data_IF_454847534340
#
_entry.id   IF_454847534340
#
_cell.length_a   1.000
_cell.length_b   1.000
_cell.length_c   1.000
_cell.angle_alpha   90.00
_cell.angle_beta   90.00
_cell.angle_gamma   90.00
#
_symmetry.space_group_name_H-M   'P 1'
#
loop_
_entity.id
_entity.type
_entity.pdbx_description
1 polymer ?
#
# COMPACT_ATOMS: atom_id res chain seq x y z
N UNK A 1 6.37 -35.78 4.51
CA UNK A 1 6.36 -33.77 4.42
C UNK A 1 5.39 -33.51 3.35
N UNK A 2 4.32 -33.52 3.29
CA UNK A 2 3.01 -32.96 2.41
C UNK A 2 3.66 -31.44 2.00
N UNK A 3 3.38 -31.15 0.66
CA UNK A 3 3.74 -29.68 0.09
C UNK A 3 2.13 -29.52 0.07
N UNK A 4 2.43 -28.83 1.88
CA UNK A 4 1.05 -27.98 1.42
C UNK A 4 1.20 -26.84 1.01
N UNK A 5 0.98 -26.88 -0.64
CA UNK A 5 0.83 -25.58 -1.66
C UNK A 5 0.18 -24.51 -0.48
N UNK A 6 0.61 -23.33 -0.40
CA UNK A 6 -0.24 -21.90 -0.10
C UNK A 6 -1.64 -22.50 -0.59
N UNK A 7 -2.82 -22.64 0.44
CA UNK A 7 -4.21 -21.99 -0.24
C UNK A 7 -4.14 -21.00 -0.49
N UNK A 8 -4.28 -20.66 -1.60
CA UNK A 8 -5.27 -19.33 -2.18
C UNK A 8 -6.07 -19.54 -2.73
N UNK A 9 -7.67 -19.21 -2.56
CA UNK A 9 -8.66 -19.51 -2.78
C UNK A 9 -8.99 -18.50 -4.11
N UNK A 10 -8.22 -18.74 -5.24
CA UNK A 10 -8.02 -18.10 -6.19
C UNK A 10 -9.26 -18.10 -6.99
N UNK A 11 -9.95 -18.94 -7.76
CA UNK A 11 -11.59 -19.35 -7.93
C UNK A 11 -12.39 -18.97 -7.07
N UNK A 12 -12.48 -18.29 -6.13
CA UNK A 12 -13.95 -17.77 -5.29
C UNK A 12 -13.52 -16.18 -5.48
N UNK A 13 -12.22 -15.48 -5.01
CA UNK A 13 -11.49 -14.62 -5.35
C UNK A 13 -11.80 -13.97 -6.22
N UNK A 14 -12.20 -14.79 -7.47
CA UNK A 14 -11.52 -14.36 -8.89
C UNK A 14 -13.37 -13.67 -9.21
N UNK A 15 -14.13 -14.84 -8.60
CA UNK A 15 -15.84 -14.89 -8.87
C UNK A 15 -16.00 -13.75 -7.72
N UNK A 16 -15.71 -13.24 -6.74
CA UNK A 16 -15.87 -11.81 -6.11
C UNK A 16 -15.48 -11.03 -7.01
N UNK A 17 -14.57 -10.32 -7.87
CA UNK A 17 -14.24 -9.65 -8.86
C UNK A 17 -15.08 -10.06 -10.26
N UNK A 18 -15.70 -10.97 -10.22
CA UNK A 18 -16.04 -11.15 -11.68
C UNK A 18 -17.70 -10.41 -11.19
N UNK A 19 -18.37 -10.53 -10.04
CA UNK A 19 -19.74 -10.35 -9.74
C UNK A 19 -20.01 -9.00 -10.37
N UNK A 20 -21.26 -8.55 -10.54
CA UNK A 20 -21.21 -7.12 -11.55
C UNK A 20 -20.81 -5.73 -11.05
N UNK A 21 -21.81 -5.77 -9.73
CA UNK A 21 -21.56 -4.46 -8.45
C UNK A 21 -20.08 -4.50 -8.27
N UNK A 22 -19.38 -5.23 -7.81
CA UNK A 22 -18.01 -5.30 -7.47
C UNK A 22 -18.02 -4.70 -8.54
N UNK A 23 -17.30 -5.54 -9.75
CA UNK A 23 -16.46 -5.44 -11.28
C UNK A 23 -16.89 -3.50 -11.81
N UNK A 24 -18.31 -3.27 -11.22
CA UNK A 24 -18.64 -1.51 -12.17
C UNK A 24 -17.69 -0.67 -11.13
N UNK A 25 -17.41 -1.20 -10.09
CA UNK A 25 -16.49 -0.25 -9.22
C UNK A 25 -15.12 -0.41 -9.29
N UNK A 26 -14.64 -1.71 -9.47
CA UNK A 26 -13.34 -1.80 -9.51
C UNK A 26 -12.57 -1.05 -11.23
N UNK A 27 -13.67 -1.05 -12.25
CA UNK A 27 -13.58 -0.85 -13.69
C UNK A 27 -13.70 0.84 -13.72
N UNK A 28 -14.40 1.38 -12.56
CA UNK A 28 -15.07 3.15 -13.02
C UNK A 28 -13.66 4.01 -12.59
N UNK A 29 -13.08 4.51 -14.02
CA UNK A 29 -12.14 5.18 -14.11
C UNK A 29 -12.17 5.91 -13.09
N UNK A 30 -13.56 7.06 -12.62
CA UNK A 30 -13.42 7.56 -11.29
C UNK A 30 -12.72 7.47 -9.87
N UNK A 31 -12.78 6.24 -9.85
CA UNK A 31 -12.12 5.43 -8.79
C UNK A 31 -11.01 4.58 -8.63
N UNK A 32 -10.10 5.87 -8.55
CA UNK A 32 -8.11 5.80 -8.77
C UNK A 32 -8.10 6.09 -7.35
N UNK A 33 -7.16 5.70 -6.88
CA UNK A 33 -6.56 5.82 -5.68
C UNK A 33 -5.58 7.20 -6.07
N UNK A 34 -5.68 8.28 -4.80
CA UNK A 34 -4.91 9.29 -5.13
C UNK A 34 -5.61 10.68 -5.71
N UNK A 35 -6.55 10.40 -5.92
CA UNK A 35 -7.58 11.24 -7.42
C UNK A 35 -7.60 13.01 -6.33
N UNK A 36 -7.15 12.55 -5.17
CA UNK A 36 -6.97 14.13 -4.72
C UNK A 36 -5.45 14.99 -5.06
N UNK A 37 -4.88 14.33 -5.42
CA UNK A 37 -3.79 14.93 -6.04
C UNK A 37 -3.66 15.03 -7.73
N UNK A 38 -4.70 14.77 -8.35
CA UNK A 38 -4.74 14.69 -9.91
C UNK A 38 -5.67 16.52 -9.78
N UNK A 39 -5.21 16.78 -11.01
CA UNK A 39 -5.24 18.28 -11.27
C UNK A 39 -6.25 18.53 -13.09
N UNK A 40 -5.19 18.56 -14.07
CA UNK A 40 -5.60 18.18 -15.19
C UNK A 40 -5.43 16.69 -16.08
N UNK A 41 -4.94 15.87 -15.49
CA UNK A 41 -5.00 14.87 -16.02
C UNK A 41 -6.56 14.22 -16.13
N UNK A 42 -6.84 13.51 -16.77
CA UNK A 42 -7.89 12.63 -17.12
C UNK A 42 -7.18 11.10 -16.14
N UNK A 43 -8.35 10.29 -15.24
CA UNK A 43 -8.29 9.10 -14.50
C UNK A 43 -6.71 8.34 -15.68
N UNK A 44 -7.42 7.99 -17.38
CA UNK A 44 -6.53 7.57 -17.25
C UNK A 44 -5.09 7.49 -17.86
N UNK A 45 -4.84 9.30 -17.99
CA UNK A 45 -3.79 9.60 -17.84
C UNK A 45 -2.68 9.61 -17.03
N UNK A 46 -3.31 9.94 -16.07
CA UNK A 46 -3.09 10.06 -14.01
C UNK A 46 -2.28 8.54 -14.18
N UNK A 47 -3.46 7.40 -14.12
CA UNK A 47 -2.95 5.87 -14.08
C UNK A 47 -1.84 5.38 -15.00
N UNK A 48 -1.42 6.46 -16.14
CA UNK A 48 -0.27 5.95 -16.38
C UNK A 48 1.15 6.39 -16.40
N UNK A 49 0.92 7.55 -15.92
CA UNK A 49 1.95 8.08 -15.00
C UNK A 49 2.43 7.01 -13.81
N UNK A 50 1.14 7.06 -12.68
CA UNK A 50 1.85 6.37 -11.39
C UNK A 50 1.62 4.92 -12.01
N UNK A 51 1.49 4.53 -12.72
CA UNK A 51 1.00 2.86 -12.65
C UNK A 51 0.18 2.21 -12.45
N UNK A 52 -0.01 1.06 -12.42
CA UNK A 52 -1.18 0.23 -11.92
C UNK A 52 -1.80 0.64 -10.49
N UNK A 53 -0.45 0.67 -9.60
CA UNK A 53 -1.29 0.84 -8.07
C UNK A 53 -2.84 1.76 -7.57
N UNK A 54 -2.63 2.83 -8.56
CA UNK A 54 -3.76 3.92 -8.63
C UNK A 54 -4.44 3.37 -8.75
N UNK A 55 -5.16 2.38 -10.22
CA UNK A 55 -6.30 1.55 -10.16
C UNK A 55 -6.85 0.55 -9.61
N UNK A 56 -7.95 0.76 -8.60
CA UNK A 56 -8.85 0.30 -7.70
C UNK A 56 -8.66 -1.57 -7.72
N UNK A 57 -8.53 -1.93 -9.81
CA UNK A 57 -9.02 -3.17 -10.12
C UNK A 57 -7.51 -3.82 -9.99
N UNK A 58 -6.30 -3.10 -10.48
CA UNK A 58 -5.27 -3.49 -10.10
C UNK A 58 -4.14 -3.60 -9.08
N UNK A 59 -4.40 -2.98 -8.15
CA UNK A 59 -4.01 -2.54 -6.76
C UNK A 59 -3.59 -4.03 -6.15
N UNK A 60 -5.20 -4.65 -5.82
CA UNK A 60 -4.77 -6.35 -5.09
C UNK A 60 -3.39 -7.05 -5.59
N UNK A 61 -3.36 -7.25 -6.95
CA UNK A 61 -2.20 -7.43 -7.68
C UNK A 61 -0.95 -6.63 -7.80
N UNK A 62 -0.81 -5.23 -7.72
CA UNK A 62 0.38 -5.16 -6.93
C UNK A 62 0.64 -5.05 -6.21
N UNK A 63 -0.44 -5.74 -4.67
CA UNK A 63 0.24 -5.56 -3.43
C UNK A 63 0.55 -7.04 -3.18
N UNK A 64 0.14 -7.96 -3.57
CA UNK A 64 0.55 -9.12 -3.90
C UNK A 64 1.70 -9.27 -4.20
N UNK A 65 1.61 -9.08 -5.29
CA UNK A 65 3.38 -8.73 -5.97
C UNK A 65 4.56 -8.75 -5.02
N UNK A 66 4.16 -7.26 -4.10
CA UNK A 66 4.82 -6.70 -3.15
C UNK A 66 4.92 -7.53 -1.84
N UNK A 67 4.19 -8.33 -1.63
CA UNK A 67 4.13 -9.49 -0.49
C UNK A 67 5.19 -10.43 -0.73
N UNK A 68 4.70 -11.16 -1.80
CA UNK A 68 5.74 -12.75 -2.39
C UNK A 68 7.15 -11.74 -2.39
N UNK A 69 8.16 -10.58 -2.66
CA UNK A 69 8.91 -10.51 -2.64
C UNK A 69 9.15 -10.07 -1.50
N UNK A 70 8.36 -9.53 0.05
CA UNK A 70 8.69 -9.46 0.84
C UNK A 70 9.10 -11.00 1.95
N UNK A 71 8.17 -11.90 1.13
CA UNK A 71 8.35 -12.86 2.15
C UNK A 71 9.55 -13.36 1.59
N UNK A 72 9.88 -13.56 0.16
CA UNK A 72 10.68 -14.55 -0.40
C UNK A 72 12.32 -13.62 0.46
N UNK A 73 12.38 -11.98 0.24
CA UNK A 73 13.28 -11.82 1.04
C UNK A 73 13.58 -11.96 2.33
N UNK A 74 12.56 -11.87 3.55
CA UNK A 74 11.99 -12.02 4.80
C UNK A 74 12.93 -13.65 4.61
N UNK A 75 12.08 -14.70 4.00
CA UNK A 75 12.84 -15.77 4.53
C UNK A 75 13.84 -16.29 4.03
N UNK A 76 14.78 -15.68 3.22
CA UNK A 76 16.11 -15.26 3.07
C UNK A 76 17.23 -14.99 4.12
N UNK A 77 16.92 -13.96 5.00
CA UNK A 77 17.73 -13.75 5.93
C UNK A 77 17.24 -14.73 7.29
N UNK A 78 18.78 -15.60 7.71
CA UNK A 78 18.60 -15.70 9.08
C UNK A 78 18.38 -15.59 10.11
N UNK A 79 18.56 -13.61 9.71
CA UNK A 79 18.66 -13.28 11.29
C UNK A 79 16.94 -12.76 12.17
N UNK A 80 16.11 -13.18 10.81
CA UNK A 80 14.81 -12.55 10.98
C UNK A 80 13.56 -13.96 11.60
N UNK A 81 12.92 -13.13 11.95
CA UNK A 81 11.73 -14.30 12.04
C UNK A 81 11.21 -14.98 10.91
N UNK A 82 11.14 -16.06 10.32
CA UNK A 82 10.76 -16.72 9.21
C UNK A 82 9.02 -16.41 8.72
N UNK A 83 8.35 -16.51 7.81
CA UNK A 83 6.83 -16.79 7.68
C UNK A 83 6.96 -17.58 7.01
N UNK A 84 6.17 -18.69 7.83
CA UNK A 84 5.82 -19.87 7.22
C UNK A 84 4.68 -19.93 6.40
N UNK A 85 4.85 -21.08 5.33
CA UNK A 85 3.83 -21.17 3.86
C UNK A 85 2.44 -20.98 4.29
N UNK A 86 1.85 -20.98 5.55
CA UNK A 86 0.72 -20.96 6.17
C UNK A 86 0.46 -19.47 6.10
N UNK A 87 1.20 -18.56 7.22
CA UNK A 87 1.42 -17.00 6.93
C UNK A 87 1.69 -16.57 5.71
N UNK A 88 2.18 -17.37 4.35
CA UNK A 88 2.31 -16.55 3.48
C UNK A 88 1.19 -16.63 2.78
N UNK A 89 0.21 -17.85 2.53
CA UNK A 89 -1.02 -18.15 2.24
C UNK A 89 -1.81 -17.20 2.51
N UNK A 90 -2.31 -16.82 3.72
CA UNK A 90 -2.73 -15.83 4.71
C UNK A 90 -2.54 -14.49 4.50
N UNK A 91 -0.97 -14.11 4.27
CA UNK A 91 -0.52 -12.55 3.73
C UNK A 91 -1.26 -12.23 1.89
N UNK A 92 -0.75 -13.37 1.27
CA UNK A 92 -0.97 -13.14 -0.19
C UNK A 92 -2.80 -13.19 -0.48
N UNK A 93 -3.37 -13.49 0.57
CA UNK A 93 -5.20 -13.24 0.40
C UNK A 93 -5.56 -12.58 0.71
N UNK A 94 -4.70 -11.76 1.87
CA UNK A 94 -5.14 -10.64 2.43
C UNK A 94 -4.98 -9.53 1.55
N UNK A 95 -3.59 -9.82 0.67
CA UNK A 95 -3.62 -8.66 -0.20
C UNK A 95 -4.86 -8.75 -1.77
N UNK A 96 -4.86 -10.04 -2.04
CA UNK A 96 -5.68 -9.88 -2.79
C UNK A 96 -7.51 -8.96 -2.17
N UNK A 97 -7.96 -9.15 -0.91
CA UNK A 97 -8.92 -8.90 -0.67
C UNK A 97 -9.12 -7.32 0.15
N UNK A 98 -7.98 -7.30 1.02
CA UNK A 98 -8.23 -6.17 1.93
C UNK A 98 -8.87 -4.65 1.67
N UNK A 99 -9.02 -3.92 0.73
CA UNK A 99 -9.91 -3.11 0.27
C UNK A 99 -11.07 -3.13 -0.36
N UNK A 100 -11.81 -4.76 -0.41
CA UNK A 100 -12.81 -5.06 -0.70
C UNK A 100 -13.90 -4.33 0.11
N UNK A 101 -14.00 -4.19 1.56
CA UNK A 101 -14.23 -3.10 2.29
C UNK A 101 -14.67 -1.94 1.81
N UNK A 102 -14.20 -1.39 1.06
CA UNK A 102 -14.31 0.16 0.83
C UNK A 102 -15.26 0.06 -0.29
N UNK A 103 -15.79 -0.92 -0.89
CA UNK A 103 -16.92 -0.82 -2.18
C UNK A 103 -18.00 -0.08 -1.27
N UNK A 104 -18.54 0.30 -2.27
CA UNK A 104 -19.97 0.98 -2.34
C UNK A 104 -20.87 -0.54 -2.89
N UNK A 105 -21.10 -1.24 -1.88
CA UNK A 105 -22.49 -1.96 -1.86
C UNK A 105 -23.96 -1.73 -1.50
N UNK A 106 -24.85 -1.88 -2.32
CA UNK A 106 -26.33 -1.86 -2.44
C UNK A 106 -25.97 -0.41 -1.48
N UNK A 107 -25.96 0.70 -1.63
CA UNK A 107 -26.24 2.18 -1.15
C UNK A 107 -24.91 2.34 0.36
N UNK A 108 -24.34 0.82 0.86
CA UNK A 108 -23.35 1.34 1.82
C UNK A 108 -22.20 1.48 1.43
N UNK A 109 -21.09 1.99 2.48
CA UNK A 109 -19.74 1.98 2.06
C UNK A 109 -19.29 3.80 1.79
N UNK A 110 -17.94 4.05 2.12
CA UNK A 110 -17.63 4.99 1.66
C UNK A 110 -16.78 5.31 0.41
N UNK A 111 -15.96 4.16 0.49
CA UNK A 111 -15.21 3.99 -0.73
C UNK A 111 -13.75 4.48 -0.17
N UNK A 112 -12.67 4.54 -1.04
CA UNK A 112 -11.10 5.32 -0.56
C UNK A 112 -11.18 6.32 0.13
N UNK A 113 -11.17 6.07 1.51
CA UNK A 113 -10.82 7.14 2.45
C UNK A 113 -9.63 7.45 2.66
N UNK A 114 -9.14 9.03 2.53
CA UNK A 114 -7.73 9.00 2.58
C UNK A 114 -7.45 8.41 4.37
N UNK A 115 -6.17 8.17 5.00
CA UNK A 115 -5.86 7.52 6.31
C UNK A 115 -6.30 8.39 7.16
N UNK A 116 -6.20 10.26 6.92
CA UNK A 116 -5.96 10.90 8.08
C UNK A 116 -7.46 11.44 8.11
N UNK A 117 -8.58 10.66 7.28
CA UNK A 117 -9.85 11.11 7.86
C UNK A 117 -11.09 9.92 7.73
N UNK A 118 -9.82 8.78 8.62
CA UNK A 118 -10.59 7.18 8.72
C UNK A 118 -10.93 7.46 10.62
N UNK A 119 -12.06 6.55 10.51
CA UNK A 119 -12.54 6.71 11.75
C UNK A 119 -13.21 5.15 12.08
N UNK A 120 -13.24 5.26 13.70
CA UNK A 120 -13.77 3.58 13.88
C UNK A 120 -15.11 3.56 13.05
N UNK A 121 -16.44 4.05 12.99
CA UNK A 121 -17.38 4.04 12.01
C UNK A 121 -16.90 3.90 10.77
N UNK A 122 -15.77 4.33 10.18
CA UNK A 122 -15.68 3.35 8.96
C UNK A 122 -14.90 2.00 8.87
N UNK A 123 -14.19 1.89 9.49
CA UNK A 123 -13.58 0.41 9.73
C UNK A 123 -14.99 -0.42 9.94
N UNK A 124 -15.67 -0.22 10.70
CA UNK A 124 -16.66 -1.02 11.34
C UNK A 124 -17.69 -1.49 9.71
N UNK A 125 -17.97 -0.10 9.40
CA UNK A 125 -18.72 0.21 7.52
C UNK A 125 -17.98 -1.06 6.84
N UNK A 126 -16.40 -1.24 6.66
CA UNK A 126 -15.64 -1.67 5.99
C UNK A 126 -16.15 -2.76 6.40
N UNK A 127 -16.01 -3.46 7.44
CA UNK A 127 -15.95 -5.17 7.88
C UNK A 127 -17.64 -5.21 7.28
N UNK A 128 -18.39 -4.55 7.65
CA UNK A 128 -19.67 -5.06 7.09
C UNK A 128 -19.69 -5.64 5.67
N UNK A 129 -19.06 -4.70 4.78
CA UNK A 129 -19.38 -4.43 3.33
C UNK A 129 -18.41 -5.41 2.90
N UNK A 130 -17.29 -5.95 3.66
CA UNK A 130 -16.74 -7.09 3.44
C UNK A 130 -17.07 -8.11 3.70
N UNK A 131 -17.63 -8.43 4.65
CA UNK A 131 -18.33 -9.93 4.96
C UNK A 131 -19.31 -9.95 4.36
N UNK A 132 -20.26 -8.96 3.81
CA UNK A 132 -21.53 -9.37 2.53
C UNK A 132 -21.08 -9.63 1.37
N UNK A 133 -19.71 -9.10 1.02
CA UNK A 133 -19.11 -9.63 -0.42
C UNK A 133 -18.69 -11.11 0.16
N UNK A 134 -17.53 -11.25 0.81
CA UNK A 134 -17.22 -12.43 0.95
C UNK A 134 -18.15 -13.47 1.08
N UNK A 135 -19.10 -13.07 2.06
CA UNK A 135 -21.01 -13.80 1.72
C UNK A 135 -21.30 -14.43 0.98
N UNK A 136 -21.41 -14.10 -0.29
CA UNK A 136 -21.32 -14.63 -1.54
C UNK A 136 -20.69 -15.69 -2.10
N UNK A 137 -18.80 -16.21 -1.55
CA UNK A 137 -18.07 -17.35 -1.99
C UNK A 137 -19.58 -18.23 -1.48
N UNK A 138 -19.93 -19.02 -2.53
CA UNK A 138 -20.33 -20.62 -2.02
C UNK A 138 -19.97 -21.85 -1.76
N UNK A 139 -18.40 -21.93 -1.37
CA UNK A 139 -17.55 -23.08 -0.82
C UNK A 139 -17.18 -22.30 0.37
N UNK A 140 -17.55 -23.00 1.54
CA UNK A 140 -17.46 -22.48 3.00
C UNK A 140 -15.88 -22.59 3.14
N UNK A 141 -15.04 -23.62 2.91
CA UNK A 141 -13.35 -23.39 3.28
C UNK A 141 -13.04 -22.15 2.40
N UNK A 142 -13.29 -21.88 1.31
CA UNK A 142 -13.03 -20.96 1.03
C UNK A 142 -13.25 -19.08 1.68
N UNK A 143 -14.28 -19.66 2.03
CA UNK A 143 -15.55 -18.29 2.81
C UNK A 143 -14.48 -17.84 4.02
N UNK A 144 -14.29 -19.27 4.67
CA UNK A 144 -13.47 -19.49 5.86
C UNK A 144 -12.15 -18.71 5.93
N UNK A 145 -11.10 -18.75 5.06
CA UNK A 145 -10.14 -18.63 4.88
C UNK A 145 -10.17 -17.22 4.10
N UNK A 146 -10.91 -16.92 3.64
CA UNK A 146 -10.86 -15.29 3.41
C UNK A 146 -11.04 -14.61 4.65
N UNK A 147 -12.02 -14.88 5.06
CA UNK A 147 -12.34 -14.07 6.13
C UNK A 147 -11.53 -14.33 7.35
N UNK A 148 -10.89 -15.57 7.80
CA UNK A 148 -9.64 -15.34 8.50
C UNK A 148 -8.27 -14.41 8.15
N UNK A 149 -8.02 -14.59 6.73
CA UNK A 149 -6.89 -13.46 5.98
C UNK A 149 -7.39 -12.09 6.27
N UNK A 150 -8.55 -11.81 6.64
CA UNK A 150 -8.73 -10.35 6.44
C UNK A 150 -8.66 -9.92 8.14
N UNK A 151 -9.21 -11.14 9.22
CA UNK A 151 -9.37 -10.84 10.40
C UNK A 151 -7.88 -10.70 10.58
N UNK A 152 -7.17 -11.28 10.14
CA UNK A 152 -5.58 -11.77 11.32
C UNK A 152 -4.73 -10.94 10.82
N UNK A 153 -4.83 -10.08 9.42
CA UNK A 153 -4.09 -9.51 9.13
C UNK A 153 -4.05 -7.81 8.24
N UNK A 154 -5.86 -7.63 8.24
CA UNK A 154 -5.98 -6.21 7.98
C UNK A 154 -7.13 -5.79 9.12
N UNK A 155 -7.54 -5.96 9.93
CA UNK A 155 -8.30 -6.16 11.16
C UNK A 155 -7.39 -5.41 12.37
N UNK A 156 -6.17 -7.22 12.49
CA UNK A 156 -5.55 -6.85 13.44
C UNK A 156 -3.89 -6.47 13.27
N UNK A 157 -4.06 -5.11 13.00
CA UNK A 157 -2.92 -4.28 12.71
C UNK A 157 -1.65 -4.75 13.67
N UNK A 158 -1.84 -5.01 14.80
CA UNK A 158 -0.63 -5.22 15.91
C UNK A 158 0.07 -7.00 15.63
N UNK A 159 -0.58 -7.92 15.23
CA UNK A 159 -0.33 -9.01 14.91
C UNK A 159 0.93 -9.25 14.46
N UNK A 160 1.99 -9.99 13.92
CA UNK A 160 2.72 -10.73 13.45
C UNK A 160 2.66 -10.41 11.62
N UNK A 161 1.57 -10.88 11.46
CA UNK A 161 0.54 -11.04 10.04
C UNK A 161 0.58 -9.49 9.43
N UNK A 162 -0.16 -8.82 10.42
CA UNK A 162 -0.67 -7.45 10.27
C UNK A 162 0.33 -6.50 10.25
N UNK A 163 1.28 -6.43 11.04
CA UNK A 163 2.66 -5.87 11.05
C UNK A 163 3.42 -5.90 9.64
N UNK A 164 3.62 -7.37 9.07
CA UNK A 164 4.01 -7.70 7.79
C UNK A 164 3.11 -7.00 7.08
N UNK A 165 1.71 -7.21 6.59
CA UNK A 165 1.14 -6.47 5.68
C UNK A 165 0.98 -4.93 5.92
N UNK A 166 1.01 -3.96 6.44
CA UNK A 166 1.14 -2.91 7.02
C UNK A 166 2.80 -2.50 6.53
N UNK A 167 3.68 -3.19 6.42
CA UNK A 167 5.27 -2.82 5.88
C UNK A 167 4.82 -3.30 4.32
N UNK A 168 4.05 -3.97 3.77
CA UNK A 168 3.85 -4.46 2.22
C UNK A 168 2.89 -2.85 1.81
N UNK A 169 2.00 -2.83 2.65
CA UNK A 169 1.35 -1.12 1.69
C UNK A 169 1.91 -0.43 2.06
N UNK A 170 2.47 0.18 3.07
CA UNK A 170 3.64 1.28 3.45
C UNK A 170 4.58 1.41 1.74
N UNK A 171 5.20 -0.09 1.49
CA UNK A 171 6.44 -0.15 0.39
C UNK A 171 5.20 0.64 -0.92
N UNK A 172 4.31 0.05 -1.09
CA UNK A 172 3.27 0.21 -2.42
C UNK A 172 2.84 2.03 -1.98
N UNK A 173 2.98 2.57 -1.39
CA UNK A 173 2.67 4.41 -0.88
C UNK A 173 4.08 4.52 -1.72
N UNK A 174 5.13 4.16 -0.68
CA UNK A 174 6.15 4.64 -1.12
C UNK A 174 6.96 4.78 -2.70
N UNK A 175 7.06 3.83 -3.39
CA UNK A 175 6.85 3.11 -4.77
C UNK A 175 5.91 4.38 -5.58
N UNK A 176 4.79 4.21 -5.24
CA UNK A 176 3.85 5.16 -5.83
C UNK A 176 4.33 6.46 -5.48
N UNK A 177 4.54 7.16 -4.87
CA UNK A 177 5.39 8.14 -4.48
C UNK A 177 6.38 8.91 -5.27
N UNK A 178 7.38 7.87 -4.68
CA UNK A 178 8.78 7.90 -5.78
C UNK A 178 8.74 7.93 -6.96
N UNK A 179 7.60 7.21 -7.84
CA UNK A 179 7.40 7.44 -8.94
C UNK A 179 6.57 8.92 -9.46
N UNK A 180 5.47 9.40 -8.76
CA UNK A 180 5.33 10.87 -9.04
C UNK A 180 6.40 11.53 -9.35
N UNK A 181 7.47 11.22 -8.34
CA UNK A 181 8.52 12.22 -8.39
C UNK A 181 9.83 12.18 -9.40
N UNK A 182 10.11 10.46 -9.98
CA UNK A 182 11.04 10.37 -11.18
C UNK A 182 10.19 10.45 -12.47
N UNK A 183 8.68 10.15 -12.38
CA UNK A 183 7.79 10.28 -13.69
C UNK A 183 7.71 8.99 -14.19
N UNK A 184 6.93 9.55 -15.35
CA UNK A 184 7.13 8.10 -16.39
C UNK A 184 7.53 8.74 -17.58
N UNK A 185 8.46 8.06 -18.69
CA UNK A 185 8.96 8.70 -19.55
C UNK A 185 9.14 10.57 -20.06
N UNK A 186 9.71 11.15 -18.88
CA UNK A 186 9.83 11.65 -18.66
C UNK A 186 8.77 13.28 -18.24
N UNK A 187 7.71 12.64 -18.14
CA UNK A 187 6.25 13.46 -18.07
C UNK A 187 5.83 12.73 -16.35
N UNK A 188 5.57 13.84 -15.58
CA UNK A 188 4.95 13.85 -14.44
C UNK A 188 3.31 14.40 -14.00
N UNK A 189 2.50 13.82 -12.61
CA UNK A 189 1.55 14.62 -13.12
C UNK A 189 1.84 15.99 -12.35
N UNK A 190 0.73 17.11 -12.45
CA UNK A 190 1.45 18.49 -12.36
C UNK A 190 1.32 18.71 -10.83
N UNK A 191 0.70 17.98 -9.92
CA UNK A 191 0.91 17.85 -8.11
C UNK A 191 1.86 16.86 -8.06
N UNK A 192 2.64 16.07 -8.79
CA UNK A 192 3.85 15.21 -8.38
C UNK A 192 4.65 15.35 -6.62
N UNK A 193 4.97 17.01 -6.36
CA UNK A 193 5.25 17.31 -5.32
C UNK A 193 4.54 16.89 -4.58
N UNK A 194 3.12 17.25 -4.23
CA UNK A 194 2.22 17.24 -3.54
C UNK A 194 1.93 16.03 -2.52
N UNK A 195 1.98 14.96 -3.94
CA UNK A 195 1.45 13.48 -3.93
C UNK A 195 3.39 12.89 -2.83
N UNK A 196 4.59 13.32 -3.51
CA UNK A 196 5.36 12.55 -2.70
C UNK A 196 5.71 13.81 -1.54
N UNK A 197 5.74 14.74 -1.34
CA UNK A 197 5.19 14.92 -0.08
C UNK A 197 4.77 15.09 1.07
N UNK A 198 3.35 14.18 0.43
CA UNK A 198 2.48 13.18 1.31
C UNK A 198 2.84 11.93 1.93
N UNK A 199 3.39 11.09 0.61
CA UNK A 199 3.99 10.00 1.16
C UNK A 199 4.86 10.06 2.19
N UNK A 200 6.04 10.81 1.56
CA UNK A 200 7.19 10.87 2.09
C UNK A 200 7.25 11.46 4.02
N UNK A 201 6.26 12.04 4.36
CA UNK A 201 5.65 12.56 5.29
C UNK A 201 4.58 11.32 5.92
N UNK A 202 4.26 10.82 5.49
CA UNK A 202 3.79 9.39 6.26
C UNK A 202 4.52 8.21 6.06
N UNK A 203 5.24 8.31 5.44
CA UNK A 203 5.70 6.81 5.06
C UNK A 203 6.97 6.58 5.63
N UNK A 204 7.98 7.52 5.38
CA UNK A 204 9.84 7.25 5.68
C UNK A 204 9.26 6.96 6.94
N UNK A 205 9.31 7.57 7.99
CA UNK A 205 9.85 7.15 9.46
C UNK A 205 9.12 5.77 9.89
N UNK A 206 7.85 5.19 9.41
CA UNK A 206 7.38 4.12 9.80
C UNK A 206 7.95 3.28 8.99
N UNK A 207 8.60 2.84 7.92
CA UNK A 207 9.60 1.81 7.53
C UNK A 207 11.05 2.13 7.36
N UNK A 208 11.49 3.56 8.59
CA UNK A 208 12.96 3.29 9.16
C UNK A 208 12.67 2.70 10.31
N UNK A 209 11.60 2.95 11.51
CA UNK A 209 11.11 2.02 12.08
C UNK A 209 10.88 0.10 12.08
N UNK A 210 10.50 0.16 11.19
CA UNK A 210 10.59 -1.22 10.44
C UNK A 210 11.55 -2.51 9.81
N UNK A 211 12.51 -1.35 9.23
CA UNK A 211 13.95 -1.82 8.41
C UNK A 211 13.95 -3.26 9.33
N UNK A 212 14.38 -2.75 10.46
CA UNK A 212 15.01 -4.19 11.43
C UNK A 212 14.59 -5.29 11.34
N UNK A 213 13.27 -5.44 11.41
CA UNK A 213 12.26 -6.56 11.41
C UNK A 213 11.91 -6.90 10.22
N UNK A 214 12.24 -5.95 9.30
CA UNK A 214 11.73 -6.46 7.78
C UNK A 214 12.94 -6.29 6.82
N UNK A 215 13.58 -7.14 6.32
CA UNK A 215 14.71 -6.84 5.70
C UNK A 215 14.45 -6.65 4.39
N UNK A 216 13.14 -6.80 3.15
CA UNK A 216 12.31 -6.37 2.50
C UNK A 216 12.21 -4.97 2.53
N UNK A 217 11.62 -4.18 3.50
CA UNK A 217 11.82 -2.54 3.94
C UNK A 217 12.74 -2.05 4.45
N UNK A 218 14.33 -2.45 4.21
CA UNK A 218 15.23 -2.61 4.22
C UNK A 218 15.61 -2.05 2.99
N UNK A 219 15.57 -3.38 2.26
CA UNK A 219 16.32 -3.57 1.15
C UNK A 219 15.97 -2.18 0.11
N UNK A 220 14.29 -1.84 0.11
CA UNK A 220 13.85 -0.92 -0.73
C UNK A 220 13.98 0.31 0.19
N UNK A 221 14.42 0.83 1.01
CA UNK A 221 15.11 2.11 1.64
C UNK A 221 16.90 1.93 1.12
N UNK A 222 17.17 1.53 1.05
CA UNK A 222 18.76 1.49 0.40
C UNK A 222 18.66 1.39 -0.84
N UNK A 223 17.90 0.91 -1.74
CA UNK A 223 17.63 0.22 -2.74
C UNK A 223 17.44 2.14 -3.39
N UNK A 224 16.75 2.47 -2.97
CA UNK A 224 16.04 3.77 -3.31
C UNK A 224 16.60 5.19 -2.64
N UNK A 225 17.85 4.91 -2.29
CA UNK A 225 18.51 6.07 -0.74
C UNK A 225 18.91 7.47 -1.98
N UNK A 226 19.28 7.25 -2.87
CA UNK A 226 19.61 8.77 -3.56
C UNK A 226 17.99 9.21 -4.33
N UNK A 227 17.24 8.18 -4.56
CA UNK A 227 15.69 8.81 -5.02
C UNK A 227 15.04 9.48 -4.18
N UNK A 228 15.06 8.83 -2.61
CA UNK A 228 14.45 9.57 -1.52
C UNK A 228 14.96 10.96 -1.21
N UNK A 229 16.28 11.24 -0.73
CA UNK A 229 16.89 11.93 -0.79
C UNK A 229 16.50 12.81 -1.63
N UNK A 230 16.93 13.13 -3.34
CA UNK A 230 16.02 14.11 -4.00
C UNK A 230 15.32 13.98 -4.08
N UNK A 231 14.39 13.59 -3.82
CA UNK A 231 12.78 13.83 -3.19
C UNK A 231 12.66 14.82 -2.43
N UNK A 232 13.13 14.44 -1.44
CA UNK A 232 12.76 15.43 -0.34
C UNK A 232 13.36 16.67 -0.09
N UNK A 233 14.25 16.69 -1.17
CA UNK A 233 15.19 17.98 -1.50
C UNK A 233 14.42 19.03 -2.49
N UNK A 234 13.89 17.99 -3.48
CA UNK A 234 13.18 18.92 -4.17
C UNK A 234 11.87 19.41 -3.58
N UNK A 235 11.06 18.30 -2.82
CA UNK A 235 9.76 19.02 -2.44
C UNK A 235 10.33 20.07 -1.24
N UNK A 236 11.02 20.01 -0.59
CA UNK A 236 11.41 20.92 0.05
C UNK A 236 11.35 22.43 -0.25
N UNK A 237 11.75 22.45 -1.68
CA UNK A 237 12.08 23.78 -2.47
C UNK A 237 10.41 24.66 -3.00
N UNK A 238 9.73 23.59 -2.67
CA UNK A 238 8.16 24.25 -3.28
C UNK A 238 7.34 24.69 -1.82
N UNK A 239 5.96 25.64 -2.07
CA UNK A 239 5.39 25.69 -1.45
C UNK A 239 4.22 24.41 -0.98
N UNK A 240 3.76 24.26 -0.36
CA UNK A 240 2.85 23.12 0.07
C UNK A 240 1.59 24.16 -0.56
N UNK A 241 0.81 23.26 -2.03
CA UNK A 241 -0.04 23.33 -2.81
C UNK A 241 -1.23 22.96 -1.99
N UNK A 242 -2.58 23.36 -2.25
CA UNK A 242 -4.03 22.70 -2.44
C UNK A 242 -3.96 21.62 -3.22
N UNK A 243 -4.14 20.67 -2.28
CA UNK A 243 -4.73 19.26 -3.41
C UNK A 243 -6.47 19.66 -4.04
N UNK A 244 -6.87 18.87 -4.66
CA UNK A 244 -8.27 18.86 -5.36
C UNK A 244 -9.40 19.57 -4.11
N UNK A 245 -9.64 18.63 -3.36
CA UNK A 245 -10.35 18.93 -1.69
C UNK A 245 -9.99 20.42 -1.30
N UNK A 246 -9.40 21.35 -1.20
CA UNK A 246 -8.70 22.62 -1.12
C UNK A 246 -7.93 22.18 0.60
N UNK A 247 -7.67 21.41 0.46
CA UNK A 247 -6.64 20.79 1.78
C UNK A 247 -5.06 21.05 1.40
N UNK A 248 -4.52 21.37 2.16
CA UNK A 248 -2.82 21.00 2.33
C UNK A 248 -2.33 19.90 1.37
N UNK A 249 -1.52 19.39 0.55
CA UNK A 249 -0.88 18.61 0.18
C UNK A 249 -0.35 17.39 0.67
N UNK A 250 0.20 17.82 2.33
CA UNK A 250 0.88 17.26 3.20
C UNK A 250 1.08 17.92 4.18
N UNK A 251 1.62 17.21 5.46
CA UNK A 251 1.55 18.27 6.88
C UNK A 251 3.03 18.80 6.97
N UNK A 252 3.08 19.48 6.48
CA UNK A 252 4.95 20.37 6.24
C UNK A 252 5.40 19.87 8.00
N UNK A 253 4.85 19.74 9.31
CA UNK A 253 5.57 19.26 10.54
C UNK A 253 6.36 17.83 9.87
N UNK A 254 4.93 17.10 9.69
CA UNK A 254 5.31 15.74 9.65
C UNK A 254 6.65 15.60 8.27
N UNK A 255 6.29 16.71 7.21
CA UNK A 255 7.57 16.32 6.37
C UNK A 255 9.09 16.32 7.04
N UNK A 256 8.96 17.86 7.76
CA UNK A 256 10.59 18.08 8.00
C UNK A 256 11.15 16.71 8.84
N UNK A 257 9.80 16.50 9.98
CA UNK A 257 10.17 15.66 11.03
C UNK A 257 10.92 13.90 10.00
N UNK A 258 9.71 13.89 8.83
CA UNK A 258 10.61 12.48 7.89
C UNK A 258 11.82 12.71 7.51
N UNK A 259 11.91 14.19 6.69
CA UNK A 259 13.72 14.63 6.59
C UNK A 259 14.54 14.53 7.44
N UNK A 260 14.39 15.18 8.15
CA UNK A 260 15.28 15.16 9.76
C UNK A 260 15.76 13.28 9.86
N UNK A 261 14.55 12.81 10.01
CA UNK A 261 14.68 11.29 10.42
C UNK A 261 15.68 10.25 9.63
N UNK A 262 15.32 10.68 8.09
CA UNK A 262 15.94 10.20 6.81
C UNK A 262 17.61 10.78 6.58
N UNK A 263 17.94 12.01 6.70
CA UNK A 263 18.89 12.48 7.42
C UNK A 263 19.83 11.66 8.00
N UNK A 264 19.49 11.79 9.47
CA UNK A 264 19.91 11.06 10.22
C UNK A 264 20.51 9.28 9.82
N UNK A 265 19.51 8.88 9.38
CA UNK A 265 19.76 7.46 8.86
C UNK A 265 20.81 7.30 7.81
N UNK A 266 20.68 8.48 7.62
CA UNK A 266 22.08 8.02 6.23
C UNK A 266 23.35 7.98 6.78
N UNK A 267 23.34 9.33 7.65
CA UNK A 267 24.50 9.00 7.98
C UNK A 267 25.30 7.91 9.08
N UNK A 268 24.36 7.21 9.85
CA UNK A 268 24.47 5.98 10.33
C UNK A 268 25.40 4.88 9.50
N UNK A 269 24.35 4.59 8.52
CA UNK A 269 24.63 3.66 7.24
C UNK A 269 26.35 3.96 6.85
N UNK A 270 26.46 5.27 6.09
CA UNK A 270 28.10 5.59 6.23
C UNK A 270 29.00 5.18 6.75
N UNK A 271 28.33 5.43 7.77
CA UNK A 271 29.88 5.44 9.29
C UNK A 271 30.20 4.09 9.50
N UNK A 272 29.27 2.91 8.99
CA UNK A 272 29.61 1.44 9.55
C UNK A 272 29.97 0.68 8.26
N UNK A 273 30.29 1.47 6.88
CA UNK A 273 30.71 0.68 5.80
C UNK A 273 32.27 1.74 5.58
N UNK A 274 33.19 1.38 6.12
CA UNK A 274 34.58 1.97 5.64
C UNK A 274 34.89 1.50 4.41
N UNK A 275 35.49 3.20 3.72
CA UNK A 275 35.72 3.29 2.90
C UNK A 275 36.34 1.71 1.80
N UNK A 276 35.49 1.14 1.57
CA UNK A 276 36.53 0.24 -0.02
C UNK A 276 37.03 0.87 -0.94
#
# INVERSE_FOLDING_TARGET
>A
MSNHESHIPLKSITFIFHEKDIRSQLVNPENIRYNRFRTIETPEHFALLLGPDVKFASHPGVTQNIAKKFIESQNKNENLEKISDGESGIILTASLVHDLGELKIDGLGHGDISFEHHTEDHENVEETIFERIVGRVADLSDRGYITTAYKEVVQNKDSKLGKAFNAIERIGYLNTGLRAFSGFNGERISNWFGLTGNVLSNQIIQLLNLQNNYSYVREILEGNQQLITEAFNEVAKNEVLSDRDGKPSYDLNKFNQAKEAWENAIIFSDSLMPSR
#
